data_IF_952163769562
#
_entry.id   IF_952163769562
#
_cell.length_a   1.000
_cell.length_b   1.000
_cell.length_c   1.000
_cell.angle_alpha   90.00
_cell.angle_beta   90.00
_cell.angle_gamma   90.00
#
_symmetry.space_group_name_H-M   'P 1'
#
loop_
_entity.id
_entity.type
_entity.pdbx_description
1 polymer ?
#
# COMPACT_ATOMS: atom_id res chain seq x y z
N UNK A 1 0.76 -43.69 -2.75
CA UNK A 1 0.17 -42.48 -3.72
C UNK A 1 0.34 -41.20 -2.38
N UNK A 2 1.37 -41.30 -2.13
CA UNK A 2 1.49 -40.19 -1.20
C UNK A 2 2.55 -39.45 -1.84
N UNK A 3 3.49 -40.05 -2.88
CA UNK A 3 4.54 -39.76 -3.32
C UNK A 3 4.23 -38.38 -4.76
N UNK A 4 3.22 -38.95 -5.38
CA UNK A 4 3.59 -38.41 -6.43
C UNK A 4 2.05 -36.88 -6.38
N UNK A 5 1.43 -36.79 -5.13
CA UNK A 5 0.76 -35.66 -5.04
C UNK A 5 1.97 -34.15 -4.77
N UNK A 6 2.85 -34.40 -4.11
CA UNK A 6 3.55 -33.62 -3.46
C UNK A 6 4.20 -32.92 -4.69
N UNK A 7 4.00 -33.72 -5.93
CA UNK A 7 5.52 -33.75 -7.08
C UNK A 7 4.32 -32.64 -7.83
N UNK A 8 3.10 -32.89 -7.89
CA UNK A 8 2.32 -31.72 -8.34
C UNK A 8 2.05 -30.53 -7.43
N UNK A 9 2.27 -30.31 -6.07
CA UNK A 9 2.12 -29.35 -5.64
C UNK A 9 3.56 -28.21 -5.72
N UNK A 10 4.50 -29.02 -6.14
CA UNK A 10 5.46 -28.48 -6.77
C UNK A 10 6.33 -27.67 -8.03
N UNK A 11 5.40 -28.47 -8.89
CA UNK A 11 5.03 -27.84 -9.93
C UNK A 11 3.75 -26.77 -10.39
N UNK A 12 2.74 -26.75 -9.22
CA UNK A 12 1.95 -25.38 -9.37
C UNK A 12 3.07 -24.52 -8.88
N UNK A 13 3.67 -24.81 -7.78
CA UNK A 13 4.68 -23.72 -6.51
C UNK A 13 5.72 -22.94 -7.93
N UNK A 14 5.61 -23.60 -9.15
CA UNK A 14 7.03 -22.89 -9.61
C UNK A 14 5.96 -22.41 -11.41
N UNK A 15 5.10 -22.47 -11.56
CA UNK A 15 4.36 -21.73 -12.98
C UNK A 15 3.99 -20.43 -12.48
N UNK A 16 4.31 -20.02 -11.30
CA UNK A 16 3.81 -18.46 -11.01
C UNK A 16 4.93 -17.76 -11.21
N UNK A 17 5.73 -18.21 -11.49
CA UNK A 17 7.63 -17.47 -12.27
C UNK A 17 7.50 -17.85 -13.28
N UNK A 18 6.92 -16.80 -14.50
CA UNK A 18 7.28 -16.45 -15.82
C UNK A 18 5.91 -16.15 -16.82
N UNK A 19 5.19 -15.04 -16.85
CA UNK A 19 4.95 -14.56 -17.56
C UNK A 19 4.88 -13.23 -17.36
N UNK A 20 5.53 -11.73 -17.39
CA UNK A 20 5.55 -10.96 -16.98
C UNK A 20 5.43 -10.38 -18.30
N UNK A 21 5.38 -11.15 -19.29
CA UNK A 21 5.61 -10.75 -20.86
C UNK A 21 4.17 -10.39 -21.36
N UNK A 22 3.32 -10.53 -21.40
CA UNK A 22 2.32 -9.85 -22.01
C UNK A 22 2.14 -8.47 -22.35
N UNK A 23 1.99 -7.83 -23.67
CA UNK A 23 2.14 -6.39 -24.29
C UNK A 23 0.96 -6.16 -23.03
N UNK A 24 1.06 -5.10 -22.29
CA UNK A 24 0.56 -4.22 -21.52
C UNK A 24 1.07 -2.83 -21.82
N UNK A 25 -0.02 -2.08 -22.08
CA UNK A 25 0.59 -0.47 -22.69
C UNK A 25 1.60 0.23 -21.75
N UNK A 26 3.30 0.15 -22.79
CA UNK A 26 3.99 0.77 -22.55
C UNK A 26 4.58 1.78 -21.19
N UNK A 27 3.02 2.82 -21.85
CA UNK A 27 3.10 4.04 -20.97
C UNK A 27 3.34 3.77 -19.59
N UNK A 28 1.67 3.48 -19.20
CA UNK A 28 1.90 3.09 -17.59
C UNK A 28 2.74 2.84 -16.94
N UNK A 29 3.30 1.40 -16.66
CA UNK A 29 4.14 0.85 -16.38
C UNK A 29 5.55 1.37 -16.36
N UNK A 30 6.05 2.38 -17.12
CA UNK A 30 7.28 3.07 -17.43
C UNK A 30 7.46 4.01 -16.34
N UNK A 31 5.84 4.81 -16.14
CA UNK A 31 6.20 5.65 -15.17
C UNK A 31 5.83 5.31 -13.56
N UNK A 32 5.71 4.66 -13.37
CA UNK A 32 5.91 4.04 -11.66
C UNK A 32 7.05 3.36 -11.32
N UNK A 33 8.07 2.97 -12.27
CA UNK A 33 8.84 2.36 -12.25
C UNK A 33 9.98 3.32 -12.68
N UNK A 34 9.64 4.53 -13.35
CA UNK A 34 10.52 5.67 -13.39
C UNK A 34 10.31 6.45 -11.87
N UNK A 35 9.14 6.83 -11.43
CA UNK A 35 8.97 7.75 -10.41
C UNK A 35 9.35 6.94 -8.75
N UNK A 36 9.58 5.43 -8.99
CA UNK A 36 10.23 4.67 -7.53
C UNK A 36 11.00 4.71 -7.72
N UNK A 37 12.08 4.26 -9.00
CA UNK A 37 13.59 5.12 -9.25
C UNK A 37 14.33 6.58 -8.67
N UNK A 38 13.40 7.26 -9.20
CA UNK A 38 13.70 8.81 -8.55
C UNK A 38 13.38 9.01 -7.35
N UNK A 39 12.74 8.53 -6.37
CA UNK A 39 12.36 8.69 -5.00
C UNK A 39 12.82 7.71 -4.22
N UNK A 40 13.60 6.59 -4.54
CA UNK A 40 13.92 5.59 -4.06
C UNK A 40 15.91 5.30 -4.01
N UNK A 41 16.37 5.17 -3.05
CA UNK A 41 17.78 5.25 -3.04
C UNK A 41 18.01 3.70 -3.59
N UNK A 42 19.05 3.25 -5.01
CA UNK A 42 18.82 1.70 -5.36
C UNK A 42 18.98 0.92 -4.58
N UNK A 43 19.73 1.02 -3.16
CA UNK A 43 19.52 0.02 -2.12
C UNK A 43 18.02 -0.39 -2.01
N UNK A 44 17.50 0.39 -1.52
CA UNK A 44 16.00 0.36 -1.49
C UNK A 44 15.07 -0.37 -2.65
N UNK A 45 14.99 0.43 -4.02
CA UNK A 45 14.65 0.23 -4.97
C UNK A 45 14.46 -1.47 -5.49
N UNK A 46 15.96 -2.02 -5.37
CA UNK A 46 16.14 -3.56 -5.64
C UNK A 46 15.75 -4.37 -4.60
N UNK A 47 15.41 -3.94 -3.42
CA UNK A 47 14.69 -4.80 -2.43
C UNK A 47 12.90 -4.86 -2.89
N UNK A 48 12.23 -4.15 -3.31
CA UNK A 48 11.39 -3.91 -3.78
C UNK A 48 10.81 -4.10 -5.31
N UNK A 49 11.90 -3.78 -6.04
CA UNK A 49 11.56 -4.07 -7.72
C UNK A 49 10.78 -5.55 -7.92
N UNK A 50 9.39 -6.00 -8.41
CA UNK A 50 8.88 -7.18 -8.92
C UNK A 50 8.13 -7.51 -7.46
N UNK A 51 8.27 -6.37 -6.41
CA UNK A 51 6.88 -7.10 -5.67
C UNK A 51 5.53 -6.34 -5.38
N UNK A 52 4.49 -6.48 -5.08
CA UNK A 52 3.50 -6.20 -4.54
C UNK A 52 3.59 -4.76 -4.00
N UNK A 53 3.27 -3.28 -4.48
CA UNK A 53 3.48 -2.54 -3.88
C UNK A 53 2.10 -1.89 -3.15
N UNK A 54 2.01 -1.58 -2.19
CA UNK A 54 0.84 -0.22 -1.53
C UNK A 54 1.01 1.22 -1.83
N UNK A 55 0.89 1.88 -2.57
CA UNK A 55 2.17 3.45 -2.74
C UNK A 55 0.62 4.31 -1.91
N UNK A 56 1.13 4.99 -1.18
CA UNK A 56 0.05 5.98 -0.74
C UNK A 56 0.70 7.64 -1.01
N UNK A 57 0.62 9.19 -1.45
CA UNK A 57 0.91 10.02 -1.68
C UNK A 57 -0.15 10.93 -1.42
N UNK A 58 0.27 12.18 -0.92
CA UNK A 58 -0.33 13.32 -0.37
C UNK A 58 -0.25 14.42 -0.39
N UNK A 59 -0.68 16.14 -1.05
CA UNK A 59 0.20 16.72 -0.66
C UNK A 59 -0.71 17.79 -1.99
N UNK A 60 -0.31 19.19 -2.13
CA UNK A 60 -0.59 20.52 -2.64
C UNK A 60 0.33 21.30 -3.67
N UNK A 61 1.84 21.54 -3.09
CA UNK A 61 2.97 21.62 -3.90
C UNK A 61 4.46 20.81 -3.58
N UNK A 62 4.64 20.04 -2.41
CA UNK A 62 5.27 19.08 -1.79
C UNK A 62 4.24 17.66 -1.93
N UNK A 63 4.86 16.72 -1.92
CA UNK A 63 3.95 15.56 -1.70
C UNK A 63 4.83 14.56 -0.16
N UNK A 64 3.80 13.90 0.57
CA UNK A 64 4.37 12.95 1.35
C UNK A 64 4.01 11.78 0.48
N UNK A 65 4.71 10.49 0.97
CA UNK A 65 4.24 9.33 0.22
C UNK A 65 5.04 8.38 1.52
N UNK A 66 4.19 7.07 1.35
CA UNK A 66 4.65 6.00 2.26
C UNK A 66 4.63 4.66 1.11
N UNK A 67 5.38 4.31 0.76
CA UNK A 67 5.34 2.68 -0.12
C UNK A 67 5.34 1.78 1.37
N UNK A 68 4.27 0.75 0.94
CA UNK A 68 3.98 -0.83 1.99
C UNK A 68 4.71 -1.77 0.77
N UNK A 69 5.45 -3.08 1.17
CA UNK A 69 5.65 -4.17 0.56
C UNK A 69 5.67 -5.18 1.63
N UNK A 70 5.38 -6.49 1.15
CA UNK A 70 5.81 -7.48 1.52
C UNK A 70 7.11 -8.46 1.21
N UNK A 71 7.75 -8.14 2.09
CA UNK A 71 9.01 -9.27 2.17
C UNK A 71 9.38 -10.20 2.79
N UNK A 72 8.92 -10.96 2.40
CA UNK A 72 8.77 -13.02 2.71
C UNK A 72 8.00 -13.05 3.76
N UNK A 73 7.77 -12.82 4.72
CA UNK A 73 6.54 -12.77 5.75
C UNK A 73 5.86 -11.29 6.56
N UNK A 74 6.68 -10.79 5.94
CA UNK A 74 6.81 -9.32 7.14
C UNK A 74 6.49 -8.29 6.08
N UNK A 75 5.85 -7.27 6.97
CA UNK A 75 5.89 -5.87 6.07
C UNK A 75 6.32 -5.36 5.87
N UNK A 76 6.67 -4.34 5.03
CA UNK A 76 7.93 -3.30 5.29
C UNK A 76 7.42 -1.99 5.12
N UNK A 77 8.10 -0.90 5.23
CA UNK A 77 7.55 0.60 5.08
C UNK A 77 8.57 1.02 4.50
N UNK A 78 8.38 2.05 3.87
CA UNK A 78 9.34 3.25 3.39
C UNK A 78 8.51 4.37 3.26
N UNK A 79 9.24 6.03 3.58
CA UNK A 79 8.29 7.29 4.01
C UNK A 79 9.49 8.03 3.27
N UNK A 80 8.75 9.08 2.60
CA UNK A 80 9.63 10.27 2.11
C UNK A 80 8.86 11.31 1.78
N UNK A 81 9.18 12.63 1.65
CA UNK A 81 8.63 13.96 1.82
C UNK A 81 9.75 14.82 0.42
N UNK A 82 8.76 14.87 -0.58
CA UNK A 82 9.61 15.62 -1.93
C UNK A 82 9.10 17.29 -1.68
N UNK A 83 9.52 18.35 -1.73
CA UNK A 83 9.88 19.13 -1.39
C UNK A 83 10.54 20.32 -2.04
N UNK A 84 10.12 20.94 -3.44
CA UNK A 84 11.10 21.18 -4.39
C UNK A 84 11.74 21.03 -5.00
N UNK A 85 13.30 20.94 -4.72
CA UNK A 85 14.44 19.83 -5.33
C UNK A 85 14.69 18.96 -4.22
N UNK A 86 14.54 18.81 -3.34
CA UNK A 86 14.72 18.06 -2.02
C UNK A 86 13.75 17.22 -1.56
N UNK A 87 14.58 15.63 -1.45
CA UNK A 87 13.82 14.74 -1.81
C UNK A 87 14.18 14.09 -0.15
N UNK A 88 14.04 13.69 0.81
CA UNK A 88 14.14 13.27 2.00
C UNK A 88 13.16 11.62 2.17
N UNK A 89 14.22 10.42 1.98
CA UNK A 89 13.74 9.12 2.26
C UNK A 89 14.11 8.85 4.03
N UNK A 90 12.97 8.77 4.30
CA UNK A 90 13.48 7.49 5.54
C UNK A 90 12.86 6.21 5.31
N UNK A 91 14.18 5.31 5.44
CA UNK A 91 13.16 3.64 5.50
C UNK A 91 12.73 3.42 7.57
N UNK A 92 11.51 2.95 7.44
CA UNK A 92 10.99 2.71 8.24
C UNK A 92 11.20 1.23 8.43
N UNK A 93 11.79 0.61 9.68
CA UNK A 93 12.85 -0.88 9.72
C UNK A 93 11.88 -1.23 10.38
N UNK A 94 11.39 -2.59 10.84
CA UNK A 94 10.77 -3.30 11.71
C UNK A 94 11.42 -3.61 13.32
N UNK A 95 12.75 -2.84 13.09
CA UNK A 95 13.95 -3.21 14.14
C UNK A 95 13.64 -2.29 15.07
N UNK A 96 12.36 -1.25 15.34
CA UNK A 96 12.26 -0.63 16.43
C UNK A 96 11.04 -1.39 17.12
N UNK A 97 11.19 -1.84 18.57
CA UNK A 97 9.79 -2.26 19.07
C UNK A 97 8.56 -1.54 18.85
N UNK A 98 8.21 -0.18 18.38
CA UNK A 98 6.83 0.74 17.82
C UNK A 98 6.65 -0.27 16.75
N UNK A 99 7.70 -0.38 15.59
CA UNK A 99 7.36 -0.97 14.38
C UNK A 99 6.83 -2.44 14.33
N UNK A 100 7.32 -3.05 15.52
CA UNK A 100 6.91 -4.59 15.15
C UNK A 100 5.41 -4.68 16.01
N UNK A 101 4.98 -3.59 16.54
CA UNK A 101 3.44 -3.77 17.26
C UNK A 101 2.43 -3.09 16.43
N UNK A 102 3.09 -1.98 15.43
CA UNK A 102 2.54 -0.83 14.73
C UNK A 102 2.00 -2.53 13.32
N UNK A 103 3.06 -3.09 12.78
CA UNK A 103 3.06 -4.16 11.43
C UNK A 103 2.14 -5.55 12.19
N UNK A 104 1.95 -5.67 13.45
CA UNK A 104 1.08 -7.31 13.86
C UNK A 104 -0.12 -6.58 13.96
N UNK A 105 -0.60 -5.09 14.76
CA UNK A 105 -1.58 -4.84 14.67
C UNK A 105 -2.23 -4.40 13.98
N UNK A 106 -2.00 -3.82 12.39
CA UNK A 106 -1.98 -3.38 11.31
C UNK A 106 -1.87 -4.44 10.20
N UNK A 107 -1.34 -5.58 10.24
CA UNK A 107 -1.62 -6.90 8.89
C UNK A 107 -2.51 -7.08 8.59
N UNK A 108 -3.78 -7.26 8.90
CA UNK A 108 -5.18 -7.53 8.64
C UNK A 108 -5.26 -6.12 7.63
N UNK A 109 -5.08 -5.62 7.83
CA UNK A 109 -5.79 -4.59 7.05
C UNK A 109 -4.41 -4.59 5.82
N UNK A 110 -3.43 -4.29 6.39
CA UNK A 110 -2.70 -4.63 5.35
C UNK A 110 -2.46 -5.57 4.15
N UNK A 111 -2.92 -6.97 4.78
CA UNK A 111 -3.74 -8.47 4.12
C UNK A 111 -4.75 -8.17 3.02
N UNK A 112 -5.53 -6.84 3.85
CA UNK A 112 -7.05 -6.82 2.77
C UNK A 112 -6.49 -5.81 1.65
N UNK A 113 -5.88 -5.01 1.85
CA UNK A 113 -4.61 -4.33 0.97
C UNK A 113 -4.22 -4.82 -0.29
N UNK A 114 -3.51 -5.93 -0.13
CA UNK A 114 -3.07 -6.74 -1.00
C UNK A 114 -3.74 -7.84 -1.43
N UNK A 115 -4.46 -8.56 -1.08
CA UNK A 115 -5.13 -9.78 -1.20
C UNK A 115 -6.77 -9.43 -1.63
N UNK A 116 -7.57 -8.79 -1.29
CA UNK A 116 -8.86 -8.59 -1.22
C UNK A 116 -9.01 -7.47 -2.20
N UNK A 117 -8.34 -6.24 -2.13
CA UNK A 117 -9.02 -5.17 -2.30
C UNK A 117 -8.95 -5.06 -3.77
N UNK A 118 -8.37 -5.81 -5.08
CA UNK A 118 -8.61 -5.98 -5.96
C UNK A 118 -9.43 -6.60 -6.34
N UNK A 119 -10.10 -7.92 -5.78
CA UNK A 119 -11.37 -8.47 -6.16
C UNK A 119 -12.54 -7.96 -5.76
N UNK A 120 -12.57 -6.90 -4.49
CA UNK A 120 -13.68 -5.80 -4.24
C UNK A 120 -13.83 -4.54 -5.14
N UNK A 121 -13.07 -4.12 -5.33
CA UNK A 121 -12.95 -2.97 -6.00
C UNK A 121 -13.91 -3.14 -7.21
N UNK A 122 -13.28 -4.13 -8.28
CA UNK A 122 -13.90 -4.83 -9.30
C UNK A 122 -15.73 -4.86 -9.37
N UNK A 123 -16.51 -4.52 -7.65
CA UNK A 123 -17.48 -4.57 -7.55
C UNK A 123 -18.24 -3.01 -7.15
N UNK A 124 -17.47 -2.48 -6.84
CA UNK A 124 -17.57 -1.02 -6.65
C UNK A 124 -17.82 0.38 -8.04
N UNK A 125 -18.49 1.45 -7.43
CA UNK A 125 -18.60 2.13 -8.44
C UNK A 125 -17.44 3.54 -7.68
N UNK A 126 -16.79 4.01 -8.49
CA UNK A 126 -16.03 5.34 -7.64
C UNK A 126 -16.90 6.55 -7.49
N UNK A 127 -17.11 7.12 -6.51
CA UNK A 127 -17.77 7.98 -5.99
C UNK A 127 -16.96 9.20 -6.31
N UNK A 128 -17.57 10.57 -7.25
CA UNK A 128 -16.79 11.60 -7.78
C UNK A 128 -16.50 12.31 -6.26
N UNK A 129 -14.91 12.37 -5.81
CA UNK A 129 -14.81 13.21 -4.83
C UNK A 129 -14.54 14.96 -5.27
N UNK A 130 -15.00 15.97 -4.23
CA UNK A 130 -14.80 17.50 -4.74
C UNK A 130 -13.22 17.16 -4.11
N UNK A 131 -12.64 17.77 -4.81
CA UNK A 131 -11.24 17.95 -4.26
C UNK A 131 -11.42 19.60 -3.60
N UNK A 132 -10.78 18.82 -2.24
CA UNK A 132 -10.69 19.98 -1.44
C UNK A 132 -10.02 21.29 -1.49
N UNK A 133 -9.55 21.17 -2.07
CA UNK A 133 -8.22 22.28 -2.45
C UNK A 133 -8.00 22.43 -3.99
N UNK A 134 -7.71 23.46 -4.38
CA UNK A 134 -6.95 23.44 -5.36
C UNK A 134 -5.45 23.10 -5.58
N UNK A 135 -5.35 21.98 -6.44
CA UNK A 135 -3.97 21.83 -6.32
C UNK A 135 -3.32 20.47 -5.37
N UNK A 136 -4.79 20.12 -4.35
CA UNK A 136 -4.23 19.31 -3.46
C UNK A 136 -4.55 18.01 -3.98
N UNK A 137 -2.96 16.53 -4.09
CA UNK A 137 -3.50 15.72 -4.97
C UNK A 137 -3.32 14.80 -3.69
N UNK A 138 -4.53 13.58 -3.56
CA UNK A 138 -4.42 12.15 -2.40
C UNK A 138 -4.52 11.31 -3.03
N UNK A 139 -3.45 10.12 -3.26
CA UNK A 139 -3.71 9.13 -4.04
C UNK A 139 -3.02 7.94 -3.16
N UNK A 140 -4.18 6.23 -3.41
CA UNK A 140 -3.79 5.01 -2.68
C UNK A 140 -3.17 4.29 -4.00
N UNK A 141 -2.23 4.14 -4.21
CA UNK A 141 -2.49 2.92 -5.49
C UNK A 141 -1.89 1.55 -4.87
N UNK A 142 -2.61 0.25 -5.61
CA UNK A 142 -1.56 -0.63 -5.98
C UNK A 142 -0.84 -1.03 -7.01
N UNK A 143 0.26 -1.60 -7.39
CA UNK A 143 1.16 -1.94 -8.06
C UNK A 143 1.33 -3.49 -7.82
N UNK A 144 1.46 -3.97 -8.93
CA UNK A 144 1.34 -5.56 -8.97
C UNK A 144 2.71 -5.99 -8.64
N UNK A 145 3.11 -7.30 -8.88
CA UNK A 145 4.67 -8.10 -8.82
C UNK A 145 5.32 -7.66 -10.00
N UNK A 146 4.76 -6.60 -11.50
CA UNK A 146 5.06 -6.95 -12.77
C UNK A 146 5.52 -5.12 -13.03
N UNK A 147 5.05 -4.51 -11.74
CA UNK A 147 4.75 -2.92 -11.63
C UNK A 147 3.44 -2.12 -12.32
N UNK A 148 3.17 -2.96 -12.66
CA UNK A 148 1.61 -2.64 -13.14
C UNK A 148 0.36 -1.95 -12.15
N UNK A 149 0.39 -0.64 -12.19
CA UNK A 149 -0.86 -0.21 -11.10
C UNK A 149 -1.97 -0.91 -11.65
N UNK A 150 -2.53 -1.56 -10.85
CA UNK A 150 -4.07 -2.79 -10.72
C UNK A 150 -5.09 -1.86 -9.96
N UNK A 151 -4.98 -0.52 -9.29
CA UNK A 151 -5.76 -0.03 -8.74
C UNK A 151 -5.29 1.73 -8.27
N UNK A 152 -6.02 2.28 -8.51
CA UNK A 152 -6.24 3.70 -8.22
C UNK A 152 -6.87 4.67 -7.55
N UNK A 153 -6.64 4.58 -6.47
CA UNK A 153 -8.11 5.74 -5.63
C UNK A 153 -7.23 7.49 -6.31
N UNK A 154 -8.28 8.35 -6.19
CA UNK A 154 -8.20 9.74 -6.84
C UNK A 154 -8.37 10.49 -5.62
N UNK A 155 -7.99 11.59 -4.95
CA UNK A 155 -8.54 12.63 -4.39
C UNK A 155 -9.41 12.08 -3.19
N UNK A 156 -8.98 10.49 -2.41
CA UNK A 156 -9.75 10.05 -1.14
C UNK A 156 -11.16 10.04 -1.86
N UNK A 157 -11.08 9.06 -2.96
CA UNK A 157 -12.57 9.39 -3.52
C UNK A 157 -12.77 7.91 -2.17
N UNK A 158 -14.68 8.27 -2.35
CA UNK A 158 -15.56 7.11 -2.05
C UNK A 158 -16.08 5.89 -3.04
N UNK A 159 -16.64 4.89 -2.13
CA UNK A 159 -16.61 4.12 -3.83
C UNK A 159 -18.31 3.78 -3.01
N UNK A 160 -19.38 3.41 -3.96
CA UNK A 160 -20.78 2.56 -3.79
C UNK A 160 -20.59 1.72 -4.40
N UNK A 161 -21.51 0.52 -3.91
CA UNK A 161 -21.63 -1.19 -4.34
C UNK A 161 -21.81 -1.42 -3.11
N UNK A 162 -22.27 -3.33 -3.61
CA UNK A 162 -22.36 -4.44 -2.40
C UNK A 162 -21.41 -3.95 -0.94
N UNK A 163 -21.37 -4.49 0.10
CA UNK A 163 -20.56 -3.52 1.14
C UNK A 163 -19.85 -2.73 1.36
N UNK A 164 -19.99 -1.37 0.25
CA UNK A 164 -19.44 -0.27 0.29
C UNK A 164 -18.43 0.09 1.66
N UNK A 165 -19.88 0.43 2.51
CA UNK A 165 -19.57 0.80 4.39
C UNK A 165 -18.45 -0.15 4.49
N UNK A 166 -17.80 -1.30 4.70
CA UNK A 166 -16.76 -1.72 5.02
C UNK A 166 -15.73 -1.72 3.84
N UNK A 167 -15.96 -1.53 2.65
CA UNK A 167 -14.71 -1.53 1.90
C UNK A 167 -14.37 0.14 2.05
N UNK A 168 -15.27 1.15 1.87
CA UNK A 168 -14.55 2.53 2.00
C UNK A 168 -14.14 2.53 3.54
N UNK A 169 -14.44 2.11 4.57
CA UNK A 169 -13.60 1.84 5.96
C UNK A 169 -12.18 1.40 5.80
N UNK A 170 -12.16 0.38 5.27
CA UNK A 170 -11.16 -0.27 4.76
C UNK A 170 -9.94 0.83 4.41
N UNK A 171 -10.33 0.99 3.02
CA UNK A 171 -9.88 2.23 1.90
C UNK A 171 -9.23 3.45 3.05
N UNK A 172 -10.28 3.73 3.83
CA UNK A 172 -9.68 5.47 4.70
C UNK A 172 -9.23 4.97 5.84
N UNK A 173 -9.22 3.63 6.51
CA UNK A 173 -8.06 3.26 7.23
C UNK A 173 -6.90 3.20 6.74
N UNK A 174 -6.12 2.43 5.64
CA UNK A 174 -5.20 2.21 5.16
C UNK A 174 -4.44 3.96 4.34
N UNK A 175 -5.87 4.61 3.96
CA UNK A 175 -4.72 5.79 3.74
C UNK A 175 -4.38 6.91 4.83
N UNK A 176 -5.13 6.31 5.70
CA UNK A 176 -4.79 7.24 6.98
C UNK A 176 -3.65 6.64 8.05
N UNK A 177 -3.68 5.27 8.08
CA UNK A 177 -2.43 4.78 8.39
C UNK A 177 -0.96 4.96 7.66
N UNK A 178 -1.18 5.31 6.65
CA UNK A 178 0.38 5.21 5.56
C UNK A 178 0.40 6.70 5.10
N UNK A 179 -0.37 7.50 5.91
CA UNK A 179 -0.33 9.14 6.00
C UNK A 179 0.05 9.29 7.22
N UNK A 180 -0.26 8.74 8.18
CA UNK A 180 0.59 8.59 10.12
C UNK A 180 1.95 8.45 10.05
N UNK A 181 2.08 7.11 9.13
CA UNK A 181 3.80 7.10 8.32
C UNK A 181 4.71 7.97 8.35
N UNK A 182 3.98 8.60 7.26
CA UNK A 182 4.94 9.53 6.78
C UNK A 182 4.67 10.99 7.57
N UNK A 183 4.06 11.12 8.40
CA UNK A 183 3.66 12.56 8.93
C UNK A 183 4.49 12.27 10.63
N UNK A 184 5.42 12.89 10.44
CA UNK A 184 6.41 12.97 11.98
C UNK A 184 5.20 14.11 12.60
N UNK A 185 4.54 14.66 12.37
CA UNK A 185 3.82 16.23 12.86
C UNK A 185 2.97 15.35 13.55
N UNK A 186 2.00 14.03 12.89
CA UNK A 186 1.10 13.35 13.26
C UNK A 186 1.48 12.38 14.49
N UNK A 187 2.43 11.55 13.94
CA UNK A 187 3.20 10.78 15.19
C UNK A 187 3.66 11.46 16.28
N UNK A 188 3.80 12.84 16.46
CA UNK A 188 3.81 13.38 17.52
C UNK A 188 2.52 14.01 18.49
N UNK A 189 1.43 13.75 17.83
CA UNK A 189 0.41 14.54 18.33
C UNK A 189 -0.76 13.03 18.46
N UNK A 190 -0.29 12.04 17.74
CA UNK A 190 -1.12 10.35 18.14
C UNK A 190 -0.05 9.55 17.73
N UNK A 191 0.62 9.39 19.54
CA UNK A 191 1.45 8.12 19.75
C UNK A 191 1.10 6.83 19.20
N UNK A 192 1.44 5.75 18.42
CA UNK A 192 1.33 4.79 18.21
C UNK A 192 0.08 4.08 19.19
N UNK A 193 0.75 3.89 20.46
CA UNK A 193 -0.20 3.40 21.09
C UNK A 193 -1.75 3.63 20.87
N UNK A 194 -1.76 5.38 20.93
CA UNK A 194 -3.40 5.55 20.97
C UNK A 194 -3.86 5.39 19.58
N UNK A 195 -3.15 5.40 18.49
CA UNK A 195 -3.69 4.69 17.45
C UNK A 195 -3.72 3.36 17.45
N UNK A 196 -3.43 2.63 17.92
CA UNK A 196 -3.55 1.43 17.83
C UNK A 196 -4.75 1.23 18.86
N UNK A 197 -5.12 1.59 19.69
CA UNK A 197 -6.33 1.83 20.60
C UNK A 197 -7.37 1.80 20.01
N UNK A 198 -7.35 3.20 19.30
CA UNK A 198 -8.92 3.16 18.63
C UNK A 198 -8.46 3.04 17.40
N UNK A 199 -7.97 1.96 16.28
CA UNK A 199 -7.96 0.75 15.52
C UNK A 199 -8.27 -0.05 15.86
N UNK A 200 -7.98 -1.04 17.11
CA UNK A 200 -8.75 -1.97 17.70
C UNK A 200 -10.06 -1.38 18.53
N UNK A 201 -10.55 -0.43 18.87
CA UNK A 201 -11.63 -0.18 18.87
C UNK A 201 -12.73 0.36 17.90
N UNK A 202 -12.09 0.36 17.11
CA UNK A 202 -13.06 0.53 15.64
C UNK A 202 -13.50 -1.00 15.22
N UNK A 203 -12.14 -1.51 14.65
CA UNK A 203 -12.05 -2.92 14.34
C UNK A 203 -12.66 -4.05 15.06
N UNK A 204 -12.49 -3.85 16.26
CA UNK A 204 -12.61 -5.10 17.30
C UNK A 204 -13.06 -6.30 16.58
N UNK A 205 -13.65 -6.51 15.88
CA UNK A 205 -14.69 -7.90 14.68
C UNK A 205 -13.32 -8.01 14.27
N UNK A 206 -12.03 -7.71 13.80
CA UNK A 206 -11.62 -7.96 13.11
C UNK A 206 -10.40 -8.99 13.98
N UNK A 207 -10.69 -9.03 15.53
CA UNK A 207 -9.52 -9.35 16.25
C UNK A 207 -10.03 -10.32 17.01
N UNK A 208 -11.09 -10.39 17.01
CA UNK A 208 -12.06 -11.95 17.76
C UNK A 208 -12.15 -13.17 16.87
#
# INVERSE_FOLDING_TARGET
>A
MKKLLLFFVFIIGLTMSADCDKTVSKSENTFEKEWLRRVLPDSIYFKIENRPLIIHSYGHHGYSWTIISRIDTDYCAYVGRVHGDSEFVRPMSSKNKYSLAFFSTFAPLMSWGFDSLLSQVSKMEPLEGKTMFAGYSESLKLIDSCGKCVFESKNSQSFSGPDSVAFNKNIHALEFIMMWLSSPELQQTLPVKELIKSYRKTYKHMFE
#
